data_IF_112508831531
#
_entry.id   IF_112508831531
#
_cell.length_a   1.000
_cell.length_b   1.000
_cell.length_c   1.000
_cell.angle_alpha   90.00
_cell.angle_beta   90.00
_cell.angle_gamma   90.00
#
_symmetry.space_group_name_H-M   'P 1'
#
loop_
_entity.id
_entity.type
_entity.pdbx_description
1 polymer ?
2 non-polymer ?
3 water ?
#
# COMPACT_ATOMS: atom_id res chain seq x y z
N UNK A 1 -1.27 -26.64 -6.83
CA UNK A 1 -0.63 -25.95 -7.93
C UNK A 1 0.70 -25.44 -7.37
N UNK A 2 1.82 -25.85 -7.97
CA UNK A 2 3.13 -25.41 -7.57
C UNK A 2 3.27 -23.92 -7.87
N UNK A 3 4.21 -23.24 -7.18
CA UNK A 3 4.48 -21.85 -7.54
C UNK A 3 5.98 -21.63 -7.57
N UNK A 4 6.42 -20.70 -8.43
CA UNK A 4 7.78 -20.18 -8.45
C UNK A 4 7.75 -18.72 -8.07
N UNK A 5 8.77 -18.31 -7.29
CA UNK A 5 8.93 -16.91 -6.93
C UNK A 5 10.20 -16.37 -7.55
N UNK A 6 10.06 -15.24 -8.24
CA UNK A 6 11.18 -14.50 -8.77
C UNK A 6 11.49 -13.38 -7.79
N UNK A 7 12.65 -13.46 -7.12
CA UNK A 7 13.05 -12.47 -6.14
C UNK A 7 13.00 -13.10 -4.75
N UNK A 8 14.19 -13.25 -4.15
CA UNK A 8 14.32 -13.78 -2.82
C UNK A 8 14.93 -12.72 -1.90
N UNK A 9 14.65 -11.46 -2.18
CA UNK A 9 14.80 -10.40 -1.18
C UNK A 9 14.02 -10.77 0.09
N UNK A 10 13.93 -9.81 1.04
CA UNK A 10 13.20 -10.01 2.29
C UNK A 10 11.75 -10.39 2.00
N UNK A 11 11.09 -9.65 1.09
CA UNK A 11 9.69 -9.90 0.81
C UNK A 11 9.52 -11.25 0.12
N UNK A 12 10.22 -11.44 -1.02
CA UNK A 12 10.24 -12.70 -1.74
C UNK A 12 10.51 -13.88 -0.82
N UNK A 13 11.49 -13.68 0.09
CA UNK A 13 11.84 -14.75 1.01
C UNK A 13 10.64 -15.07 1.88
N UNK A 14 10.01 -14.01 2.41
CA UNK A 14 8.86 -14.15 3.29
C UNK A 14 7.70 -14.85 2.58
N UNK A 15 7.46 -14.47 1.32
CA UNK A 15 6.41 -15.10 0.54
C UNK A 15 6.69 -16.60 0.41
N UNK A 16 7.94 -16.92 0.07
CA UNK A 16 8.33 -18.31 -0.14
C UNK A 16 8.12 -19.16 1.12
N UNK A 17 8.51 -18.62 2.29
CA UNK A 17 8.40 -19.35 3.53
C UNK A 17 6.94 -19.62 3.91
N UNK A 18 6.08 -18.60 3.75
CA UNK A 18 4.66 -18.79 4.00
C UNK A 18 4.09 -19.89 3.10
N UNK A 19 4.51 -19.95 1.83
CA UNK A 19 3.91 -20.87 0.88
C UNK A 19 4.33 -22.31 1.19
N UNK A 20 5.60 -22.51 1.55
CA UNK A 20 6.06 -23.81 2.01
C UNK A 20 5.17 -24.27 3.15
N UNK A 21 5.00 -23.42 4.17
CA UNK A 21 4.20 -23.77 5.34
C UNK A 21 2.77 -24.08 4.93
N UNK A 22 2.25 -23.45 3.86
CA UNK A 22 0.92 -23.75 3.34
C UNK A 22 0.80 -25.21 2.90
N UNK A 23 1.94 -25.83 2.56
CA UNK A 23 1.93 -27.14 1.92
C UNK A 23 2.05 -27.06 0.39
N UNK A 24 2.60 -25.94 -0.11
CA UNK A 24 2.77 -25.73 -1.54
C UNK A 24 4.23 -25.97 -1.88
N UNK A 25 4.48 -26.56 -3.06
CA UNK A 25 5.82 -26.81 -3.54
C UNK A 25 6.35 -25.55 -4.22
N UNK A 26 7.50 -25.09 -3.76
CA UNK A 26 7.98 -23.77 -4.15
C UNK A 26 9.33 -23.89 -4.83
N UNK A 27 9.45 -23.16 -5.94
CA UNK A 27 10.71 -23.00 -6.63
C UNK A 27 11.01 -21.53 -6.56
N UNK A 28 12.28 -21.20 -6.30
CA UNK A 28 12.68 -19.83 -6.13
C UNK A 28 13.80 -19.54 -7.11
N UNK A 29 13.95 -18.28 -7.51
CA UNK A 29 15.10 -17.82 -8.24
C UNK A 29 15.49 -16.43 -7.73
N UNK A 30 16.76 -16.07 -7.87
CA UNK A 30 17.23 -14.74 -7.50
C UNK A 30 18.50 -14.44 -8.28
N UNK A 31 18.67 -13.16 -8.60
CA UNK A 31 19.70 -12.71 -9.52
C UNK A 31 21.07 -12.97 -8.92
N UNK A 32 21.21 -12.85 -7.59
CA UNK A 32 22.48 -13.17 -6.94
C UNK A 32 22.53 -14.67 -6.68
N UNK A 33 21.71 -15.16 -5.75
CA UNK A 33 21.44 -16.59 -5.61
C UNK A 33 22.10 -17.16 -4.35
N UNK A 34 23.15 -16.50 -3.84
CA UNK A 34 23.58 -16.81 -2.49
C UNK A 34 22.37 -16.62 -1.57
N UNK A 35 21.64 -15.52 -1.81
CA UNK A 35 20.45 -15.11 -1.07
C UNK A 35 19.42 -16.24 -0.96
N UNK A 36 19.27 -17.03 -2.02
CA UNK A 36 18.25 -18.08 -2.07
C UNK A 36 18.69 -19.36 -1.37
N UNK A 37 19.99 -19.47 -1.05
CA UNK A 37 20.57 -20.69 -0.50
C UNK A 37 19.74 -21.19 0.69
N UNK A 38 19.50 -20.37 1.75
CA UNK A 38 18.75 -20.83 2.93
C UNK A 38 17.36 -21.37 2.65
N UNK A 39 16.73 -20.86 1.59
CA UNK A 39 15.39 -21.25 1.22
C UNK A 39 15.38 -22.71 0.77
N UNK A 40 16.50 -23.11 0.13
CA UNK A 40 16.73 -24.51 -0.22
C UNK A 40 16.52 -25.40 0.99
N UNK A 41 17.12 -25.01 2.12
CA UNK A 41 17.09 -25.80 3.34
C UNK A 41 15.67 -25.91 3.93
N UNK A 42 14.79 -24.93 3.64
CA UNK A 42 13.45 -24.89 4.23
C UNK A 42 12.47 -25.76 3.42
N UNK A 43 12.86 -26.18 2.21
CA UNK A 43 12.03 -27.04 1.39
C UNK A 43 11.91 -26.57 -0.06
N UNK A 44 12.53 -25.43 -0.41
CA UNK A 44 12.37 -24.84 -1.73
C UNK A 44 13.41 -25.42 -2.68
N UNK A 45 13.10 -25.36 -3.99
CA UNK A 45 14.05 -25.67 -5.05
C UNK A 45 14.62 -24.36 -5.58
N UNK A 46 15.95 -24.23 -5.60
CA UNK A 46 16.59 -23.09 -6.22
C UNK A 46 16.83 -23.42 -7.69
N UNK A 47 16.47 -22.48 -8.58
CA UNK A 47 16.60 -22.65 -10.01
C UNK A 47 17.79 -21.84 -10.50
N UNK A 48 18.42 -22.33 -11.59
CA UNK A 48 19.62 -21.73 -12.13
C UNK A 48 19.28 -20.41 -12.83
N UNK A 49 18.02 -20.30 -13.28
CA UNK A 49 17.63 -19.30 -14.27
C UNK A 49 16.14 -18.94 -14.13
N UNK A 50 15.74 -17.74 -14.56
CA UNK A 50 14.31 -17.37 -14.62
C UNK A 50 13.49 -18.29 -15.54
N UNK A 51 14.00 -18.51 -16.75
CA UNK A 51 13.42 -19.43 -17.72
C UNK A 51 13.12 -20.77 -17.04
N UNK A 52 14.05 -21.25 -16.23
CA UNK A 52 13.93 -22.55 -15.59
C UNK A 52 12.92 -22.48 -14.45
N UNK A 53 12.93 -21.35 -13.74
CA UNK A 53 11.98 -21.13 -12.65
C UNK A 53 10.57 -20.99 -13.21
N UNK A 54 10.43 -20.27 -14.33
CA UNK A 54 9.14 -20.07 -14.98
C UNK A 54 8.58 -21.42 -15.44
N UNK A 55 9.45 -22.23 -16.08
CA UNK A 55 9.03 -23.50 -16.64
C UNK A 55 8.56 -24.46 -15.54
N UNK A 56 9.04 -24.27 -14.30
CA UNK A 56 8.78 -25.24 -13.25
C UNK A 56 7.35 -25.18 -12.76
N UNK A 57 6.65 -24.04 -12.92
CA UNK A 57 5.41 -23.82 -12.20
C UNK A 57 4.34 -23.18 -13.10
N UNK A 58 3.04 -23.47 -12.83
CA UNK A 58 1.93 -22.77 -13.49
C UNK A 58 1.68 -21.35 -13.00
N UNK A 59 2.10 -21.05 -11.76
CA UNK A 59 1.88 -19.76 -11.12
C UNK A 59 3.23 -19.18 -10.74
N UNK A 60 3.53 -17.97 -11.24
CA UNK A 60 4.77 -17.27 -10.98
C UNK A 60 4.46 -16.00 -10.18
N UNK A 61 5.05 -15.86 -8.99
CA UNK A 61 4.84 -14.65 -8.20
C UNK A 61 6.13 -13.84 -8.25
N UNK A 62 6.02 -12.58 -8.68
CA UNK A 62 7.19 -11.72 -8.84
C UNK A 62 7.33 -10.82 -7.61
N UNK A 63 8.54 -10.78 -7.03
CA UNK A 63 8.89 -9.90 -5.91
C UNK A 63 10.27 -9.30 -6.14
N UNK A 64 10.38 -8.48 -7.19
CA UNK A 64 11.61 -7.84 -7.62
C UNK A 64 11.43 -6.34 -7.43
N UNK A 65 12.54 -5.59 -7.52
CA UNK A 65 12.52 -4.21 -7.06
C UNK A 65 11.38 -3.43 -7.71
N UNK A 66 11.27 -3.46 -9.05
CA UNK A 66 10.31 -2.61 -9.73
C UNK A 66 9.81 -3.31 -11.00
N UNK A 67 8.98 -2.60 -11.78
CA UNK A 67 8.31 -3.15 -12.94
C UNK A 67 9.33 -3.37 -14.07
N UNK A 68 10.29 -2.43 -14.28
CA UNK A 68 11.33 -2.53 -15.30
C UNK A 68 12.14 -3.81 -15.15
N UNK A 69 12.62 -4.08 -13.94
CA UNK A 69 13.39 -5.28 -13.63
C UNK A 69 12.51 -6.53 -13.84
N UNK A 70 11.24 -6.46 -13.38
CA UNK A 70 10.31 -7.55 -13.56
C UNK A 70 10.18 -7.90 -15.05
N UNK A 71 10.05 -6.88 -15.89
CA UNK A 71 9.88 -7.06 -17.32
C UNK A 71 11.13 -7.73 -17.90
N UNK A 72 12.30 -7.20 -17.54
CA UNK A 72 13.59 -7.69 -18.02
C UNK A 72 13.78 -9.14 -17.59
N UNK A 73 13.49 -9.47 -16.32
CA UNK A 73 13.65 -10.85 -15.89
C UNK A 73 12.69 -11.75 -16.69
N UNK A 74 11.42 -11.35 -16.93
CA UNK A 74 10.49 -12.35 -17.46
C UNK A 74 10.66 -12.41 -18.98
N UNK A 75 11.22 -11.35 -19.60
CA UNK A 75 11.72 -11.40 -20.97
C UNK A 75 12.66 -12.59 -21.19
N UNK A 76 13.36 -13.04 -20.14
CA UNK A 76 14.34 -14.10 -20.28
C UNK A 76 13.71 -15.49 -20.38
N UNK A 77 12.39 -15.59 -20.15
CA UNK A 77 11.68 -16.80 -20.51
C UNK A 77 11.40 -16.78 -22.00
N UNK A 78 11.58 -17.92 -22.66
CA UNK A 78 11.19 -18.01 -24.07
C UNK A 78 9.68 -18.02 -24.19
N UNK A 79 9.01 -18.74 -23.26
CA UNK A 79 7.56 -18.82 -23.25
C UNK A 79 6.95 -18.66 -21.86
N UNK A 80 5.85 -17.90 -21.80
CA UNK A 80 5.03 -17.84 -20.60
C UNK A 80 3.58 -18.13 -20.97
N UNK A 81 3.36 -18.65 -22.17
CA UNK A 81 2.00 -18.88 -22.64
C UNK A 81 1.31 -19.80 -21.65
N UNK A 82 0.12 -19.42 -21.21
CA UNK A 82 -0.66 -20.30 -20.38
C UNK A 82 -0.30 -20.13 -18.91
N UNK A 83 0.74 -19.34 -18.59
CA UNK A 83 1.16 -19.20 -17.19
C UNK A 83 0.33 -18.10 -16.53
N UNK A 84 0.18 -18.18 -15.20
CA UNK A 84 -0.35 -17.08 -14.40
C UNK A 84 0.82 -16.29 -13.86
N UNK A 85 0.83 -14.96 -14.13
CA UNK A 85 1.87 -14.10 -13.59
C UNK A 85 1.22 -13.17 -12.55
N UNK A 86 1.73 -13.17 -11.32
CA UNK A 86 1.25 -12.27 -10.26
C UNK A 86 2.40 -11.34 -9.85
N UNK A 87 2.28 -10.05 -10.15
CA UNK A 87 3.36 -9.10 -9.88
C UNK A 87 3.00 -8.26 -8.65
N UNK A 88 3.76 -8.46 -7.56
CA UNK A 88 3.44 -7.86 -6.27
C UNK A 88 4.28 -6.62 -6.02
N UNK A 89 4.98 -6.12 -7.03
CA UNK A 89 5.73 -4.88 -6.88
C UNK A 89 4.79 -3.68 -6.75
N UNK A 90 5.28 -2.67 -6.01
CA UNK A 90 4.59 -1.40 -5.90
C UNK A 90 5.04 -0.59 -7.10
N UNK A 91 4.21 0.36 -7.53
CA UNK A 91 4.51 1.18 -8.68
C UNK A 91 3.29 2.01 -9.05
N UNK A 92 3.31 2.65 -10.23
CA UNK A 92 2.22 3.49 -10.66
C UNK A 92 1.14 2.61 -11.28
N UNK A 93 -0.10 3.13 -11.38
CA UNK A 93 -1.17 2.44 -12.08
C UNK A 93 -0.85 2.19 -13.54
N UNK A 94 -0.13 3.13 -14.18
CA UNK A 94 0.25 3.00 -15.58
C UNK A 94 1.22 1.84 -15.76
N UNK A 95 2.17 1.70 -14.84
CA UNK A 95 3.09 0.58 -14.86
C UNK A 95 2.31 -0.73 -14.88
N UNK A 96 1.27 -0.83 -14.02
CA UNK A 96 0.48 -2.04 -13.92
C UNK A 96 -0.29 -2.30 -15.21
N UNK A 97 -0.89 -1.25 -15.78
CA UNK A 97 -1.74 -1.41 -16.94
C UNK A 97 -0.89 -1.90 -18.10
N UNK A 98 0.30 -1.31 -18.26
CA UNK A 98 1.21 -1.68 -19.33
C UNK A 98 1.78 -3.07 -19.13
N UNK A 99 2.17 -3.42 -17.89
CA UNK A 99 2.71 -4.74 -17.64
C UNK A 99 1.66 -5.79 -17.99
N UNK A 100 0.43 -5.54 -17.56
CA UNK A 100 -0.72 -6.39 -17.82
C UNK A 100 -0.86 -6.65 -19.32
N UNK A 101 -0.78 -5.61 -20.14
CA UNK A 101 -1.00 -5.73 -21.57
C UNK A 101 0.14 -6.52 -22.24
N UNK A 102 1.38 -6.33 -21.75
CA UNK A 102 2.54 -7.06 -22.25
C UNK A 102 2.41 -8.54 -21.91
N UNK A 103 1.99 -8.83 -20.67
CA UNK A 103 1.82 -10.22 -20.27
C UNK A 103 0.77 -10.89 -21.13
N UNK A 104 -0.33 -10.17 -21.41
CA UNK A 104 -1.46 -10.73 -22.14
C UNK A 104 -1.08 -11.07 -23.59
N UNK A 105 -0.22 -10.23 -24.19
CA UNK A 105 0.26 -10.41 -25.55
C UNK A 105 1.30 -11.52 -25.67
N UNK A 106 1.81 -12.03 -24.55
CA UNK A 106 2.66 -13.21 -24.55
C UNK A 106 1.84 -14.47 -24.26
N UNK A 107 0.51 -14.33 -24.14
CA UNK A 107 -0.39 -15.46 -23.94
C UNK A 107 -0.45 -15.93 -22.49
N UNK A 108 -0.05 -15.04 -21.55
CA UNK A 108 -0.08 -15.37 -20.14
C UNK A 108 -1.26 -14.67 -19.47
N UNK A 109 -1.67 -15.17 -18.31
CA UNK A 109 -2.70 -14.51 -17.50
C UNK A 109 -2.02 -13.63 -16.46
N UNK A 110 -2.72 -12.59 -15.99
CA UNK A 110 -2.09 -11.60 -15.13
C UNK A 110 -2.96 -11.18 -13.96
N UNK A 111 -2.32 -10.93 -12.80
CA UNK A 111 -2.95 -10.26 -11.68
C UNK A 111 -1.91 -9.38 -11.01
N UNK A 112 -2.33 -8.19 -10.60
CA UNK A 112 -1.39 -7.25 -10.02
C UNK A 112 -1.64 -7.17 -8.53
N UNK A 113 -0.57 -7.11 -7.72
CA UNK A 113 -0.73 -7.07 -6.28
C UNK A 113 0.01 -5.90 -5.64
N UNK A 114 -0.43 -5.52 -4.44
CA UNK A 114 0.26 -4.55 -3.63
C UNK A 114 0.21 -4.97 -2.18
N UNK A 115 1.38 -5.07 -1.57
CA UNK A 115 1.54 -5.68 -0.27
C UNK A 115 1.64 -4.60 0.82
N UNK A 116 0.71 -4.61 1.76
CA UNK A 116 0.70 -3.74 2.94
C UNK A 116 1.05 -4.61 4.13
N UNK A 117 2.34 -4.68 4.39
CA UNK A 117 2.86 -5.63 5.36
C UNK A 117 4.36 -5.56 5.24
N UNK A 118 5.03 -5.46 6.38
CA UNK A 118 6.45 -5.71 6.45
C UNK A 118 6.67 -7.19 6.18
N UNK A 119 7.84 -7.60 5.61
CA UNK A 119 8.18 -9.01 5.44
C UNK A 119 7.85 -9.86 6.66
N UNK A 120 8.30 -9.41 7.84
CA UNK A 120 8.15 -10.20 9.06
C UNK A 120 6.67 -10.41 9.40
N UNK A 121 5.77 -9.60 8.82
CA UNK A 121 4.33 -9.68 9.07
C UNK A 121 3.61 -10.71 8.19
N UNK A 122 4.28 -11.29 7.19
CA UNK A 122 3.63 -11.93 6.05
C UNK A 122 2.72 -13.11 6.43
N UNK A 123 3.00 -13.87 7.48
CA UNK A 123 2.15 -15.03 7.74
C UNK A 123 1.10 -14.80 8.81
N UNK A 124 0.88 -13.55 9.20
CA UNK A 124 0.29 -13.23 10.49
C UNK A 124 -1.00 -12.41 10.32
N UNK A 125 -1.54 -11.88 11.43
CA UNK A 125 -2.72 -11.02 11.44
C UNK A 125 -2.44 -9.66 10.79
N UNK A 126 -1.30 -9.10 11.12
CA UNK A 126 -0.92 -7.75 10.75
C UNK A 126 -0.47 -7.67 9.29
N UNK A 127 -1.24 -8.28 8.35
CA UNK A 127 -0.80 -8.39 6.96
C UNK A 127 -1.95 -8.46 5.95
N UNK A 128 -1.91 -7.54 4.98
CA UNK A 128 -2.86 -7.52 3.87
C UNK A 128 -2.19 -7.33 2.52
N UNK A 129 -2.80 -7.97 1.52
CA UNK A 129 -2.42 -7.81 0.13
C UNK A 129 -3.69 -7.52 -0.68
N UNK A 130 -3.63 -6.46 -1.52
CA UNK A 130 -4.68 -6.11 -2.45
C UNK A 130 -4.26 -6.63 -3.83
N UNK A 131 -5.24 -7.12 -4.60
CA UNK A 131 -5.01 -7.63 -5.95
C UNK A 131 -5.99 -6.97 -6.92
N UNK A 132 -5.57 -6.75 -8.18
CA UNK A 132 -6.44 -6.12 -9.16
C UNK A 132 -6.08 -6.60 -10.57
N UNK A 133 -7.07 -6.51 -11.46
CA UNK A 133 -6.96 -7.05 -12.80
C UNK A 133 -8.11 -8.02 -13.05
N UNK A 134 -7.82 -9.07 -13.81
CA UNK A 134 -8.83 -10.02 -14.25
C UNK A 134 -9.30 -10.84 -13.05
N UNK A 135 -10.60 -10.75 -12.78
CA UNK A 135 -11.20 -11.43 -11.65
C UNK A 135 -11.12 -12.96 -11.78
N UNK A 136 -11.15 -13.49 -13.00
CA UNK A 136 -11.07 -14.91 -13.22
C UNK A 136 -9.72 -15.44 -12.72
N UNK A 137 -8.69 -14.60 -12.86
CA UNK A 137 -7.38 -15.02 -12.37
C UNK A 137 -7.43 -15.10 -10.85
N UNK A 138 -7.98 -14.05 -10.22
CA UNK A 138 -8.05 -13.99 -8.78
C UNK A 138 -8.76 -15.23 -8.23
N UNK A 139 -9.90 -15.56 -8.82
CA UNK A 139 -10.66 -16.74 -8.46
C UNK A 139 -9.78 -17.98 -8.52
N UNK A 140 -8.82 -18.06 -9.47
CA UNK A 140 -8.06 -19.30 -9.64
C UNK A 140 -6.88 -19.38 -8.66
N UNK A 141 -6.40 -18.23 -8.13
CA UNK A 141 -5.24 -18.25 -7.25
C UNK A 141 -5.60 -17.89 -5.79
N UNK A 142 -6.86 -17.54 -5.51
CA UNK A 142 -7.29 -17.10 -4.17
C UNK A 142 -6.89 -18.07 -3.06
N UNK A 143 -7.33 -19.33 -3.18
CA UNK A 143 -7.06 -20.31 -2.14
C UNK A 143 -5.55 -20.52 -1.98
N UNK A 144 -4.80 -20.53 -3.09
CA UNK A 144 -3.38 -20.75 -3.04
C UNK A 144 -2.64 -19.61 -2.34
N UNK A 145 -3.11 -18.37 -2.54
CA UNK A 145 -2.36 -17.19 -2.12
C UNK A 145 -2.86 -16.62 -0.78
N UNK A 146 -4.16 -16.83 -0.44
CA UNK A 146 -4.79 -16.13 0.68
C UNK A 146 -4.08 -16.53 1.97
N UNK A 147 -3.59 -17.77 2.11
CA UNK A 147 -2.68 -18.10 3.19
C UNK A 147 -1.58 -17.13 3.62
N UNK A 148 -0.95 -16.44 2.64
CA UNK A 148 0.25 -15.65 2.91
C UNK A 148 -0.11 -14.24 3.37
N UNK A 149 -1.39 -13.98 3.66
CA UNK A 149 -1.79 -12.74 4.30
C UNK A 149 -3.13 -12.97 5.01
N UNK A 150 -3.34 -12.32 6.16
CA UNK A 150 -4.59 -12.44 6.90
C UNK A 150 -5.76 -11.90 6.08
N UNK A 151 -5.54 -10.77 5.42
CA UNK A 151 -6.58 -10.05 4.71
C UNK A 151 -6.19 -9.87 3.26
N UNK A 152 -6.73 -10.74 2.40
CA UNK A 152 -6.40 -10.64 0.99
C UNK A 152 -7.67 -10.24 0.26
N UNK A 153 -7.57 -9.28 -0.64
CA UNK A 153 -8.77 -8.73 -1.23
C UNK A 153 -8.54 -8.36 -2.68
N UNK A 154 -9.52 -8.73 -3.52
CA UNK A 154 -9.62 -8.26 -4.89
C UNK A 154 -10.32 -6.90 -4.90
N UNK A 155 -9.66 -5.85 -5.41
CA UNK A 155 -10.12 -4.48 -5.24
C UNK A 155 -10.50 -3.83 -6.57
N UNK A 156 -10.52 -4.57 -7.69
CA UNK A 156 -11.02 -3.98 -8.91
C UNK A 156 -10.47 -4.63 -10.17
N UNK A 157 -11.17 -4.33 -11.28
CA UNK A 157 -10.87 -4.87 -12.60
C UNK A 157 -9.68 -4.14 -13.23
N UNK A 158 -9.49 -2.85 -12.93
CA UNK A 158 -8.34 -2.12 -13.48
C UNK A 158 -7.02 -2.71 -12.95
N UNK A 159 -6.08 -3.15 -13.80
CA UNK A 159 -4.79 -3.66 -13.33
C UNK A 159 -4.14 -2.76 -12.29
N UNK A 160 -4.32 -1.45 -12.48
CA UNK A 160 -3.65 -0.47 -11.65
C UNK A 160 -4.37 -0.13 -10.34
N UNK A 161 -5.50 -0.76 -10.00
CA UNK A 161 -6.26 -0.34 -8.81
C UNK A 161 -5.49 -0.57 -7.51
N UNK A 162 -4.79 -1.69 -7.41
CA UNK A 162 -4.07 -1.99 -6.18
C UNK A 162 -2.94 -0.97 -5.97
N UNK A 163 -2.30 -0.61 -7.07
CA UNK A 163 -1.21 0.36 -7.00
C UNK A 163 -1.76 1.74 -6.64
N UNK A 164 -2.99 2.08 -7.09
CA UNK A 164 -3.58 3.37 -6.75
C UNK A 164 -3.88 3.39 -5.25
N UNK A 165 -4.57 2.37 -4.74
CA UNK A 165 -4.88 2.33 -3.32
C UNK A 165 -3.61 2.30 -2.46
N UNK A 166 -2.53 1.64 -2.95
CA UNK A 166 -1.33 1.53 -2.14
C UNK A 166 -0.65 2.90 -2.03
N UNK A 167 -0.58 3.63 -3.15
CA UNK A 167 -0.04 4.97 -3.15
C UNK A 167 -0.84 5.86 -2.21
N UNK A 168 -2.17 5.77 -2.32
CA UNK A 168 -3.08 6.57 -1.51
C UNK A 168 -2.86 6.31 -0.02
N UNK A 169 -2.82 5.03 0.37
CA UNK A 169 -2.77 4.69 1.78
C UNK A 169 -1.36 4.79 2.34
N UNK A 170 -0.35 4.35 1.60
CA UNK A 170 1.02 4.38 2.08
C UNK A 170 1.61 5.78 1.95
N UNK A 171 1.17 6.51 0.93
CA UNK A 171 1.78 7.79 0.58
C UNK A 171 0.96 8.95 1.10
N UNK A 172 -0.19 9.20 0.45
CA UNK A 172 -1.02 10.35 0.71
C UNK A 172 -1.50 10.40 2.15
N UNK A 173 -1.83 9.23 2.71
CA UNK A 173 -2.27 9.12 4.09
C UNK A 173 -1.07 8.86 5.02
N UNK A 174 -0.46 7.68 4.92
CA UNK A 174 0.40 7.21 6.00
C UNK A 174 1.66 8.05 6.16
N UNK A 175 2.38 8.27 5.07
CA UNK A 175 3.68 8.93 5.16
C UNK A 175 3.50 10.36 5.65
N UNK A 176 2.42 10.99 5.19
CA UNK A 176 2.11 12.37 5.54
C UNK A 176 1.71 12.44 7.00
N UNK A 177 0.88 11.50 7.44
CA UNK A 177 0.48 11.46 8.82
C UNK A 177 1.69 11.23 9.72
N UNK A 178 2.64 10.39 9.27
CA UNK A 178 3.87 10.20 10.02
C UNK A 178 4.67 11.50 10.11
N UNK A 179 4.74 12.24 9.01
CA UNK A 179 5.35 13.57 9.02
C UNK A 179 4.67 14.52 10.01
N UNK A 180 3.33 14.49 10.03
CA UNK A 180 2.55 15.37 10.89
C UNK A 180 2.97 15.16 12.34
N UNK A 181 3.21 13.90 12.70
CA UNK A 181 3.65 13.54 14.05
C UNK A 181 5.04 14.11 14.34
N UNK A 182 5.93 14.18 13.34
CA UNK A 182 7.22 14.84 13.52
C UNK A 182 7.02 16.34 13.85
N UNK A 183 6.16 17.03 13.09
CA UNK A 183 5.81 18.41 13.41
C UNK A 183 5.24 18.50 14.83
N UNK A 184 4.41 17.53 15.23
CA UNK A 184 3.79 17.62 16.54
C UNK A 184 4.86 17.58 17.61
N UNK A 185 5.71 16.56 17.57
CA UNK A 185 6.71 16.32 18.62
C UNK A 185 7.75 17.45 18.66
N UNK A 186 8.12 17.95 17.49
CA UNK A 186 9.05 19.08 17.42
C UNK A 186 8.41 20.29 18.09
N UNK A 187 7.10 20.46 17.90
CA UNK A 187 6.37 21.53 18.58
C UNK A 187 6.44 21.36 20.10
N UNK A 188 6.11 20.17 20.61
CA UNK A 188 6.15 19.94 22.04
C UNK A 188 7.53 20.27 22.58
N UNK A 189 8.57 19.82 21.89
CA UNK A 189 9.93 20.01 22.38
C UNK A 189 10.26 21.50 22.39
N UNK A 190 9.79 22.25 21.38
CA UNK A 190 10.01 23.69 21.29
C UNK A 190 9.40 24.47 22.45
N UNK A 191 8.41 23.89 23.15
CA UNK A 191 7.67 24.56 24.22
C UNK A 191 8.25 24.08 25.54
N UNK A 192 9.42 23.42 25.47
CA UNK A 192 10.12 22.85 26.61
C UNK A 192 9.23 21.89 27.40
N UNK A 193 8.41 21.13 26.69
CA UNK A 193 7.61 20.09 27.33
C UNK A 193 8.22 18.74 26.95
N UNK A 194 8.12 17.74 27.84
CA UNK A 194 8.73 16.44 27.60
C UNK A 194 8.00 15.68 26.48
N UNK A 195 8.72 15.31 25.43
CA UNK A 195 8.13 14.58 24.33
C UNK A 195 7.58 13.25 24.84
N UNK A 196 8.19 12.70 25.91
CA UNK A 196 7.75 11.46 26.53
C UNK A 196 6.28 11.50 26.92
N UNK A 197 5.75 12.68 27.25
CA UNK A 197 4.41 12.76 27.77
C UNK A 197 3.37 12.69 26.63
N UNK A 198 3.84 12.50 25.39
CA UNK A 198 2.95 12.16 24.28
C UNK A 198 2.66 10.65 24.27
N UNK A 199 3.56 9.84 24.87
CA UNK A 199 3.65 8.42 24.54
C UNK A 199 2.38 7.69 24.95
N UNK A 200 1.88 8.00 26.16
CA UNK A 200 0.82 7.22 26.77
C UNK A 200 -0.51 7.43 26.06
N UNK A 201 -0.62 8.51 25.27
CA UNK A 201 -1.85 8.84 24.55
C UNK A 201 -1.89 8.25 23.13
N UNK A 202 -0.74 7.81 22.62
CA UNK A 202 -0.64 7.46 21.21
C UNK A 202 -1.79 6.54 20.79
N UNK A 203 -2.05 5.48 21.55
CA UNK A 203 -3.00 4.48 21.12
C UNK A 203 -4.42 5.05 21.13
N UNK A 204 -4.73 5.95 22.06
CA UNK A 204 -6.03 6.63 22.09
C UNK A 204 -6.23 7.45 20.81
N UNK A 205 -5.19 8.17 20.36
CA UNK A 205 -5.31 9.03 19.19
C UNK A 205 -5.42 8.22 17.88
N UNK A 206 -4.66 7.12 17.74
CA UNK A 206 -4.79 6.27 16.55
C UNK A 206 -6.09 5.46 16.55
N UNK A 207 -6.61 5.11 17.73
CA UNK A 207 -7.96 4.55 17.78
C UNK A 207 -9.00 5.57 17.32
N UNK A 208 -8.90 6.81 17.84
CA UNK A 208 -9.87 7.83 17.46
C UNK A 208 -9.80 8.09 15.96
N UNK A 209 -8.57 8.05 15.42
CA UNK A 209 -8.35 8.39 14.00
C UNK A 209 -9.01 7.34 13.13
N UNK A 210 -8.81 6.07 13.50
CA UNK A 210 -9.46 4.97 12.78
C UNK A 210 -10.98 5.16 12.69
N UNK A 211 -11.64 5.44 13.82
CA UNK A 211 -13.09 5.64 13.82
C UNK A 211 -13.44 6.82 12.90
N UNK A 212 -12.64 7.88 12.96
CA UNK A 212 -12.92 9.05 12.12
C UNK A 212 -12.76 8.72 10.63
N UNK A 213 -11.72 7.95 10.26
CA UNK A 213 -11.48 7.56 8.87
C UNK A 213 -12.70 6.81 8.32
N UNK A 214 -13.21 5.87 9.12
CA UNK A 214 -14.40 5.12 8.74
C UNK A 214 -15.53 6.10 8.44
N UNK A 215 -15.66 7.11 9.30
CA UNK A 215 -16.77 8.04 9.21
C UNK A 215 -16.58 8.96 7.99
N UNK A 216 -15.33 9.38 7.72
CA UNK A 216 -15.05 10.18 6.53
C UNK A 216 -15.42 9.43 5.24
N UNK A 217 -15.12 8.14 5.21
CA UNK A 217 -15.37 7.30 4.04
C UNK A 217 -16.87 7.20 3.81
N UNK A 218 -17.63 6.99 4.89
CA UNK A 218 -19.09 6.94 4.84
C UNK A 218 -19.63 8.23 4.24
N UNK A 219 -19.04 9.36 4.62
CA UNK A 219 -19.46 10.67 4.13
C UNK A 219 -19.04 10.90 2.69
N UNK A 220 -17.89 10.35 2.28
CA UNK A 220 -17.43 10.52 0.90
C UNK A 220 -18.34 9.69 0.00
N UNK A 221 -18.84 8.53 0.49
CA UNK A 221 -19.67 7.64 -0.30
C UNK A 221 -21.07 8.23 -0.46
N UNK A 222 -21.80 8.40 0.66
CA UNK A 222 -22.86 9.40 0.76
C UNK A 222 -22.29 10.68 0.20
N UNK A 223 -23.12 11.69 -0.01
CA UNK A 223 -22.57 13.03 -0.18
C UNK A 223 -22.92 13.90 1.03
N UNK A 224 -23.17 13.23 2.16
CA UNK A 224 -23.86 13.81 3.29
C UNK A 224 -22.82 14.39 4.25
N UNK A 225 -22.58 15.71 4.13
CA UNK A 225 -21.53 16.40 4.84
C UNK A 225 -22.06 17.28 5.97
N UNK A 226 -23.29 17.01 6.47
CA UNK A 226 -24.07 18.03 7.17
C UNK A 226 -23.59 18.16 8.61
N UNK A 227 -23.71 19.39 9.13
CA UNK A 227 -23.25 19.89 10.41
C UNK A 227 -22.81 18.79 11.37
N UNK A 228 -23.76 18.39 12.24
CA UNK A 228 -23.47 17.60 13.42
C UNK A 228 -22.98 18.55 14.52
N UNK A 229 -21.73 19.00 14.40
CA UNK A 229 -21.06 19.76 15.44
C UNK A 229 -20.08 20.75 14.80
N UNK A 230 -18.76 20.54 14.92
CA UNK A 230 -17.80 21.55 14.48
C UNK A 230 -17.86 21.67 12.96
N UNK A 231 -17.98 22.91 12.47
CA UNK A 231 -18.07 23.19 11.06
C UNK A 231 -16.68 23.46 10.48
N UNK A 232 -16.59 23.44 9.14
CA UNK A 232 -15.38 23.88 8.46
C UNK A 232 -14.87 25.22 9.00
N UNK A 233 -15.78 26.17 9.23
CA UNK A 233 -15.36 27.49 9.69
C UNK A 233 -14.65 27.40 11.03
N UNK A 234 -15.19 26.58 11.95
CA UNK A 234 -14.64 26.47 13.29
C UNK A 234 -13.23 25.88 13.17
N UNK A 235 -13.10 24.83 12.33
CA UNK A 235 -11.86 24.09 12.11
C UNK A 235 -10.79 25.02 11.54
N UNK A 236 -11.16 25.77 10.48
CA UNK A 236 -10.26 26.72 9.87
C UNK A 236 -9.71 27.67 10.93
N UNK A 237 -10.60 28.15 11.81
CA UNK A 237 -10.18 29.10 12.84
C UNK A 237 -9.26 28.42 13.85
N UNK A 238 -9.64 27.22 14.33
CA UNK A 238 -8.81 26.46 15.25
C UNK A 238 -7.43 26.15 14.67
N UNK A 239 -7.37 25.78 13.38
CA UNK A 239 -6.12 25.40 12.73
C UNK A 239 -5.21 26.63 12.58
N UNK A 240 -5.81 27.79 12.30
CA UNK A 240 -5.03 29.00 12.22
C UNK A 240 -4.38 29.29 13.57
N UNK A 241 -5.11 29.08 14.67
CA UNK A 241 -4.60 29.36 16.00
C UNK A 241 -3.49 28.39 16.40
N UNK A 242 -3.64 27.10 16.03
CA UNK A 242 -2.58 26.12 16.16
C UNK A 242 -1.36 26.55 15.33
N UNK A 243 -1.58 26.92 14.07
CA UNK A 243 -0.46 27.29 13.23
C UNK A 243 0.31 28.44 13.89
N UNK A 244 -0.41 29.46 14.38
CA UNK A 244 0.24 30.62 14.98
C UNK A 244 1.01 30.21 16.23
N UNK A 245 0.44 29.30 17.04
CA UNK A 245 1.15 28.82 18.21
C UNK A 245 2.45 28.14 17.82
N UNK A 246 2.42 27.33 16.75
CA UNK A 246 3.59 26.55 16.36
C UNK A 246 4.68 27.49 15.81
N UNK A 247 4.26 28.53 15.07
CA UNK A 247 5.19 29.48 14.47
C UNK A 247 5.83 30.37 15.54
N UNK A 248 5.01 30.96 16.42
CA UNK A 248 5.49 31.70 17.57
C UNK A 248 6.52 30.88 18.33
N UNK A 249 6.33 29.55 18.38
CA UNK A 249 7.30 28.66 19.01
C UNK A 249 8.51 28.33 18.09
N UNK A 250 8.62 28.95 16.92
CA UNK A 250 9.82 28.76 16.11
C UNK A 250 9.72 27.57 15.15
N UNK A 251 8.52 27.06 14.86
CA UNK A 251 8.39 25.94 13.96
C UNK A 251 7.89 26.43 12.61
N UNK A 252 8.41 25.87 11.51
CA UNK A 252 7.87 26.19 10.19
C UNK A 252 6.42 25.75 10.04
N UNK A 253 6.09 24.54 10.52
CA UNK A 253 4.69 24.09 10.52
C UNK A 253 4.12 24.03 9.10
N UNK A 254 4.85 23.38 8.20
CA UNK A 254 4.47 23.42 6.80
C UNK A 254 3.24 22.55 6.55
N UNK A 255 3.18 21.35 7.16
CA UNK A 255 1.97 20.53 7.00
C UNK A 255 0.77 21.25 7.58
N UNK A 256 0.95 21.88 8.74
CA UNK A 256 -0.18 22.59 9.34
C UNK A 256 -0.66 23.72 8.45
N UNK A 257 0.31 24.40 7.80
CA UNK A 257 0.01 25.48 6.84
C UNK A 257 -0.76 24.95 5.64
N UNK A 258 -0.34 23.80 5.07
CA UNK A 258 -1.04 23.20 3.94
C UNK A 258 -2.47 22.77 4.31
N UNK A 259 -2.63 22.21 5.51
CA UNK A 259 -3.93 21.82 6.04
C UNK A 259 -4.89 23.02 6.11
N UNK A 260 -4.41 24.12 6.71
CA UNK A 260 -5.17 25.37 6.77
C UNK A 260 -5.65 25.77 5.38
N UNK A 261 -4.74 25.67 4.40
CA UNK A 261 -5.02 26.09 3.03
C UNK A 261 -6.16 25.22 2.47
N UNK A 262 -6.10 23.90 2.70
CA UNK A 262 -7.20 23.04 2.32
C UNK A 262 -8.50 23.48 2.97
N UNK A 263 -8.42 23.86 4.25
CA UNK A 263 -9.65 24.16 4.98
C UNK A 263 -10.24 25.48 4.46
N UNK A 264 -9.39 26.46 4.17
CA UNK A 264 -9.88 27.76 3.74
C UNK A 264 -10.60 27.63 2.40
N UNK A 265 -9.99 26.93 1.44
CA UNK A 265 -10.59 26.76 0.12
C UNK A 265 -11.97 26.13 0.21
N UNK A 266 -12.14 25.17 1.12
CA UNK A 266 -13.42 24.54 1.34
C UNK A 266 -14.44 25.58 1.82
N UNK A 267 -14.01 26.45 2.76
CA UNK A 267 -14.85 27.49 3.32
C UNK A 267 -15.14 28.54 2.25
N UNK A 268 -14.06 29.04 1.63
CA UNK A 268 -14.12 30.03 0.58
C UNK A 268 -14.94 29.59 -0.63
N UNK A 269 -15.28 28.31 -0.76
CA UNK A 269 -16.17 27.85 -1.82
C UNK A 269 -17.55 27.51 -1.27
N UNK A 270 -17.86 28.01 -0.06
CA UNK A 270 -19.22 28.02 0.44
C UNK A 270 -19.60 26.77 1.23
N UNK A 271 -18.62 26.01 1.72
CA UNK A 271 -18.87 24.80 2.49
C UNK A 271 -18.62 25.04 3.99
N UNK A 272 -18.30 26.28 4.36
CA UNK A 272 -17.93 26.68 5.71
C UNK A 272 -18.86 26.11 6.81
N UNK A 273 -20.12 25.86 6.48
CA UNK A 273 -21.10 25.51 7.50
C UNK A 273 -21.37 24.01 7.54
N UNK A 274 -20.74 23.24 6.64
CA UNK A 274 -20.81 21.78 6.66
C UNK A 274 -19.69 21.23 7.54
N UNK A 275 -19.71 19.91 7.75
CA UNK A 275 -18.72 19.23 8.58
C UNK A 275 -17.37 19.14 7.87
N UNK A 276 -16.35 18.58 8.56
CA UNK A 276 -15.00 18.70 8.08
C UNK A 276 -14.81 17.93 6.78
N UNK A 277 -15.66 16.92 6.54
CA UNK A 277 -15.47 15.98 5.45
C UNK A 277 -15.75 16.66 4.12
N UNK A 278 -16.50 17.77 4.15
CA UNK A 278 -16.78 18.54 2.95
C UNK A 278 -15.49 19.13 2.37
N UNK A 279 -14.39 19.06 3.11
CA UNK A 279 -13.13 19.59 2.60
C UNK A 279 -12.66 18.80 1.37
N UNK A 280 -13.18 17.59 1.19
CA UNK A 280 -12.83 16.77 0.05
C UNK A 280 -13.15 17.51 -1.24
N UNK A 281 -14.14 18.44 -1.21
CA UNK A 281 -14.74 18.99 -2.41
C UNK A 281 -13.82 19.96 -3.15
N UNK A 282 -12.75 20.46 -2.53
CA UNK A 282 -11.89 21.44 -3.18
C UNK A 282 -10.44 21.00 -3.16
N UNK A 283 -10.20 19.68 -3.13
CA UNK A 283 -8.85 19.14 -3.20
C UNK A 283 -8.36 19.03 -4.65
N UNK A 284 -9.30 19.08 -5.59
CA UNK A 284 -8.98 19.07 -7.01
C UNK A 284 -8.27 20.36 -7.45
N UNK A 285 -7.47 20.25 -8.51
CA UNK A 285 -6.68 21.35 -9.04
C UNK A 285 -7.55 22.39 -9.76
N UNK A 286 -8.67 21.95 -10.35
CA UNK A 286 -9.68 22.81 -10.95
C UNK A 286 -9.08 23.55 -12.15
X LIG B 1 15.15 -6.75 -0.22
X LIG B 1 14.85 -6.29 1.16
X LIG B 1 16.27 -7.72 -0.39
X LIG B 1 13.81 -7.34 -0.90
X LIG B 1 15.89 -5.18 -2.67
X LIG B 1 17.36 -4.89 -2.73
X LIG B 1 14.96 -4.15 -3.21
X LIG B 1 15.48 -5.48 -1.15
X LIG B 1 15.60 -6.59 -3.39
X LIG B 1 14.43 -6.75 -4.23
X LIG B 1 14.57 -7.98 -5.10
X LIG B 1 14.84 -7.56 -6.46
X LIG B 1 15.71 -8.95 -4.73
X LIG B 1 15.32 -10.29 -5.00
X LIG B 1 16.84 -8.48 -5.64
X LIG B 1 17.77 -9.52 -5.93
X LIG B 1 19.35 -9.31 -5.61
X LIG B 1 19.62 -7.83 -5.39
X LIG B 1 19.62 -10.17 -4.40
X LIG B 1 20.06 -9.82 -6.84
X LIG B 1 16.06 -8.11 -6.89
X LIG B 1 16.72 -7.13 -7.74
X LIG B 1 17.08 -5.85 -7.41
X LIG B 1 17.64 -5.20 -8.41
X LIG B 1 17.62 -6.11 -9.46
X LIG B 1 18.07 -6.04 -10.80
X LIG B 1 18.65 -4.95 -11.31
X LIG B 1 17.92 -7.13 -11.58
X LIG B 1 17.35 -8.22 -11.06
X LIG B 1 16.89 -8.42 -9.82
X LIG B 1 17.05 -7.31 -9.06
#
# INVERSE_FOLDING_TARGET
MDVSILGTGLMGTALAQALIRSGTKVTVWNRTADRALPLAAAGATVAESPQSAIAASPLIVISLLNYEIAKDVVTEADSIAGKIIVNTATGTPEEANQFAEWIAGRGARYLDGAIAAYPEDIGTESSGINYSGDEDVWEDVQSLLTPIAAQSRYVGARPGAANVIDAAMAGAFFNVALGAFHEAAAYVRSEDVAIAEMRHSLHLWTDKLLELLHEALKAFESGEYETDQATLNVYAAAVEAWQQSMQRAGQRAALMTANLDNLQRACAAGHGDKGIFAQIETLSANPQSAI
ATR PB O1B O2B O3B PA O1A O2A O3A O5' C5' C4' O4' C3' O3' C2' O2' P2' O1P O2P O3P C1' N9 C8 N7 C5 C6 N6 N1 C2 N3 C4
#
